data_IF_869959837382
#
_entry.id   IF_869959837382
#
_cell.length_a   1.000
_cell.length_b   1.000
_cell.length_c   1.000
_cell.angle_alpha   90.00
_cell.angle_beta   90.00
_cell.angle_gamma   90.00
#
_symmetry.space_group_name_H-M   'P 1'
#
loop_
_entity.id
_entity.type
_entity.pdbx_description
1 polymer ?
#
# COMPACT_ATOMS: atom_id res chain seq x y z
N UNK A 1 -21.07 -11.59 12.73
CA UNK A 1 -21.73 -11.04 11.43
C UNK A 1 -20.73 -12.11 10.88
N UNK A 2 -21.49 -12.65 9.80
CA UNK A 2 -20.88 -13.84 8.80
C UNK A 2 -20.04 -12.53 7.91
N UNK A 3 -18.53 -13.19 7.87
CA UNK A 3 -17.42 -12.49 6.67
C UNK A 3 -18.35 -12.88 5.54
N UNK A 4 -18.64 -12.23 4.33
CA UNK A 4 -18.63 -12.57 2.96
C UNK A 4 -17.57 -13.72 2.83
N UNK A 5 -17.58 -14.61 1.85
CA UNK A 5 -16.95 -15.69 1.46
C UNK A 5 -15.66 -14.98 0.24
N UNK A 6 -16.50 -13.90 -0.37
CA UNK A 6 -15.76 -13.39 -1.66
C UNK A 6 -14.66 -12.19 -0.87
N UNK A 7 -14.43 -11.76 0.34
CA UNK A 7 -13.48 -11.25 1.31
C UNK A 7 -11.87 -12.26 1.69
N UNK A 8 -12.01 -13.41 1.53
CA UNK A 8 -11.56 -14.62 1.96
C UNK A 8 -10.48 -14.59 1.23
N UNK A 9 -8.92 -14.71 1.52
CA UNK A 9 -7.75 -14.75 0.67
C UNK A 9 -7.52 -16.46 0.90
N UNK A 10 -8.07 -17.49 -0.05
CA UNK A 10 -8.24 -19.24 -0.03
C UNK A 10 -6.67 -19.65 0.33
N UNK A 11 -5.69 -18.47 0.10
CA UNK A 11 -4.33 -18.59 0.04
C UNK A 11 -3.50 -18.80 1.46
N UNK A 12 -4.08 -17.53 2.30
CA UNK A 12 -3.55 -17.40 3.40
C UNK A 12 -4.74 -17.82 4.36
N UNK A 13 -5.92 -17.91 4.15
CA UNK A 13 -7.26 -18.31 4.76
C UNK A 13 -7.33 -16.84 5.84
N UNK A 14 -7.00 -15.82 5.59
CA UNK A 14 -6.91 -14.43 5.84
C UNK A 14 -8.00 -13.72 4.93
N UNK A 15 -8.32 -12.47 5.62
CA UNK A 15 -9.33 -12.00 5.38
C UNK A 15 -8.13 -10.19 4.17
N UNK A 16 -8.86 -10.04 3.03
CA UNK A 16 -7.96 -8.82 2.26
C UNK A 16 -8.33 -7.47 3.15
N UNK A 17 -9.40 -7.41 3.55
CA UNK A 17 -9.37 -6.49 4.81
C UNK A 17 -10.84 -6.22 5.73
N UNK A 18 -10.34 -5.34 7.06
CA UNK A 18 -11.68 -5.70 8.21
C UNK A 18 -13.14 -4.72 7.18
N UNK A 19 -14.35 -5.55 7.11
CA UNK A 19 -15.43 -5.09 6.49
C UNK A 19 -16.26 -3.74 6.88
N UNK A 20 -15.32 -3.30 8.19
CA UNK A 20 -16.50 -2.37 8.90
C UNK A 20 -16.24 -0.92 8.08
N UNK A 21 -14.56 -0.52 7.96
CA UNK A 21 -14.63 0.87 7.38
C UNK A 21 -12.92 0.86 6.90
N UNK A 22 -12.90 -0.32 5.57
CA UNK A 22 -11.26 -0.93 4.89
C UNK A 22 -10.82 0.47 4.22
N UNK A 23 -11.29 1.83 4.05
CA UNK A 23 -11.36 2.81 3.50
C UNK A 23 -10.50 3.94 4.97
N UNK A 24 -11.30 3.75 5.71
CA UNK A 24 -10.58 4.95 6.54
C UNK A 24 -9.23 4.41 7.65
N UNK A 25 -9.52 2.97 7.71
CA UNK A 25 -8.10 2.14 8.13
C UNK A 25 -6.95 2.49 7.62
N UNK A 26 -6.97 2.30 5.94
CA UNK A 26 -6.12 2.92 5.11
C UNK A 26 -5.39 3.87 5.34
N UNK A 27 -6.48 4.57 5.16
CA UNK A 27 -6.25 6.10 5.39
C UNK A 27 -5.59 6.90 6.87
N UNK A 28 -5.89 6.04 7.91
CA UNK A 28 -5.40 6.48 9.18
C UNK A 28 -4.05 5.71 8.79
N UNK A 29 -3.73 4.21 8.91
CA UNK A 29 -2.37 3.60 8.96
C UNK A 29 -1.33 4.13 7.98
N UNK A 30 -2.00 4.61 7.13
CA UNK A 30 -0.74 4.48 5.79
C UNK A 30 -0.87 5.88 5.02
N UNK A 31 -1.79 6.91 5.96
CA UNK A 31 -1.84 8.27 4.87
C UNK A 31 -1.41 9.63 6.29
N UNK A 32 -2.57 9.43 7.08
CA UNK A 32 -2.09 10.36 8.47
C UNK A 32 -1.19 10.16 9.30
N UNK A 33 -0.94 8.85 9.59
CA UNK A 33 0.25 8.36 10.01
C UNK A 33 1.54 9.03 9.82
N UNK A 34 1.41 9.09 8.57
CA UNK A 34 2.40 9.00 8.09
C UNK A 34 2.87 10.90 7.44
N UNK A 35 1.84 11.75 6.91
CA UNK A 35 1.31 13.24 7.05
C UNK A 35 1.72 13.02 5.57
N UNK A 36 0.90 12.50 4.84
CA UNK A 36 1.12 12.34 3.27
C UNK A 36 1.16 13.41 2.67
N UNK A 37 -0.18 14.08 2.90
CA UNK A 37 -0.56 15.44 2.32
C UNK A 37 0.26 16.24 2.34
N UNK A 38 1.11 16.49 3.42
CA UNK A 38 2.29 17.32 3.33
C UNK A 38 3.77 17.18 2.50
N UNK A 39 3.76 15.78 2.56
CA UNK A 39 4.92 15.25 2.23
C UNK A 39 4.58 15.32 0.60
N UNK A 40 3.66 15.29 0.10
CA UNK A 40 3.42 15.18 -1.27
C UNK A 40 3.41 16.33 -1.76
N UNK A 41 2.82 17.88 -1.08
CA UNK A 41 2.78 18.79 -1.17
C UNK A 41 4.42 19.24 -1.12
N UNK A 42 5.29 19.23 -0.65
CA UNK A 42 7.05 19.12 -0.73
C UNK A 42 6.95 18.56 -1.96
N UNK A 43 7.12 17.49 -2.62
CA UNK A 43 7.18 16.88 -3.88
C UNK A 43 6.57 17.91 -4.91
N UNK A 44 5.39 18.29 -4.99
CA UNK A 44 5.11 19.07 -5.91
C UNK A 44 5.97 20.24 -6.19
N UNK A 45 6.24 20.97 -4.99
CA UNK A 45 7.00 22.18 -5.39
C UNK A 45 8.44 22.08 -5.88
N UNK A 46 8.73 20.71 -5.31
CA UNK A 46 10.34 20.14 -5.39
C UNK A 46 10.52 19.88 -7.55
N UNK A 47 9.08 19.82 -7.97
CA UNK A 47 8.80 19.20 -8.95
C UNK A 47 9.58 17.47 -9.23
N UNK A 48 9.06 16.89 -8.09
CA UNK A 48 9.55 15.42 -8.44
C UNK A 48 8.41 14.83 -7.87
N UNK A 49 8.67 13.43 -8.45
CA UNK A 49 7.51 12.59 -8.06
C UNK A 49 7.30 11.90 -6.49
N UNK A 50 6.31 12.13 -5.80
CA UNK A 50 6.40 11.57 -4.47
C UNK A 50 6.57 9.58 -4.71
N UNK A 51 7.50 9.08 -4.10
CA UNK A 51 7.45 7.71 -4.20
C UNK A 51 7.14 7.13 -3.19
N UNK A 52 6.00 6.11 -3.00
CA UNK A 52 5.48 5.18 -2.66
C UNK A 52 5.99 3.55 -2.74
N UNK A 53 5.99 2.93 -1.76
CA UNK A 53 6.41 1.48 -1.64
C UNK A 53 4.91 0.94 -0.89
N UNK A 54 5.02 -0.07 -1.64
CA UNK A 54 3.70 -1.11 -0.86
C UNK A 54 4.39 -2.15 -0.93
N UNK A 55 4.00 -3.62 -0.03
CA UNK A 55 4.37 -4.56 0.03
C UNK A 55 2.98 -5.93 -0.24
N UNK A 56 1.76 -5.51 -0.41
CA UNK A 56 0.81 -6.38 -0.73
C UNK A 56 -0.24 -5.27 -1.50
N UNK A 57 -0.16 -5.54 -2.73
CA UNK A 57 -1.23 -5.04 -3.64
C UNK A 57 -2.75 -5.57 -3.44
N UNK A 58 -2.80 -6.80 -3.48
CA UNK A 58 -4.13 -7.59 -2.91
C UNK A 58 -5.43 -7.12 -4.13
N UNK A 59 -6.06 -6.30 -4.01
CA UNK A 59 -7.81 -5.69 -4.53
C UNK A 59 -7.28 -4.31 -5.10
N UNK A 60 -6.02 -3.54 -4.20
CA UNK A 60 -5.89 -2.43 -4.98
C UNK A 60 -6.64 -1.61 -3.94
N UNK A 61 -7.01 -1.88 -2.64
CA UNK A 61 -7.82 -1.14 -1.56
C UNK A 61 -7.16 0.19 -1.17
N UNK A 62 -5.45 0.26 -1.19
CA UNK A 62 -4.72 1.25 -0.79
C UNK A 62 -4.80 2.17 -1.62
N UNK A 63 -4.82 1.86 -3.00
CA UNK A 63 -4.64 2.78 -4.02
C UNK A 63 -5.90 3.60 -4.60
N UNK A 64 -7.46 2.67 -4.04
CA UNK A 64 -8.40 3.18 -4.58
C UNK A 64 -8.74 4.39 -3.06
N UNK A 65 -8.75 4.17 -1.90
CA UNK A 65 -8.20 4.86 -0.65
C UNK A 65 -7.28 6.28 -1.02
N UNK A 66 -5.91 6.17 -1.50
CA UNK A 66 -5.36 6.83 -2.35
C UNK A 66 -5.62 8.11 -2.68
N UNK A 67 -6.16 7.91 -4.30
CA UNK A 67 -6.97 8.45 -5.03
C UNK A 67 -8.25 9.12 -4.15
N UNK A 68 -9.07 8.69 -3.30
CA UNK A 68 -10.46 9.61 -2.36
C UNK A 68 -9.69 10.82 -1.79
N UNK A 69 -8.20 10.05 -1.16
CA UNK A 69 -7.79 11.02 0.01
C UNK A 69 -7.06 12.22 -1.00
N UNK A 70 -6.60 11.90 -1.75
CA UNK A 70 -5.62 12.94 -2.47
C UNK A 70 -6.69 13.96 -3.09
N UNK A 71 -7.32 13.59 -3.67
CA UNK A 71 -8.55 14.37 -4.66
C UNK A 71 -9.49 15.13 -3.66
N UNK A 72 -10.07 14.74 -2.33
CA UNK A 72 -10.30 15.38 -1.24
C UNK A 72 -9.39 16.44 -0.59
N UNK A 73 -8.27 16.48 -0.68
CA UNK A 73 -6.77 17.27 0.12
C UNK A 73 -7.14 18.80 -1.02
N UNK A 74 -7.89 18.62 -1.99
CA UNK A 74 -7.80 19.66 -3.15
C UNK A 74 -6.46 19.94 -3.65
N UNK A 75 -5.38 19.39 -3.71
CA UNK A 75 -4.14 19.60 -4.51
C UNK A 75 -4.35 19.15 -5.53
N UNK A 76 -3.50 19.63 -6.49
CA UNK A 76 -3.36 19.31 -8.40
C UNK A 76 -2.00 19.56 -8.63
N UNK A 77 -1.42 18.44 -9.86
CA UNK A 77 -0.45 18.81 -10.25
C UNK A 77 0.74 17.88 -9.43
N UNK A 78 -0.53 16.78 -8.87
CA UNK A 78 0.30 15.61 -8.15
C UNK A 78 0.91 14.75 -8.78
N UNK A 79 2.20 14.23 -8.82
CA UNK A 79 2.74 13.09 -9.71
C UNK A 79 3.45 12.17 -8.49
N UNK A 80 2.80 10.70 -8.09
CA UNK A 80 3.29 9.26 -7.76
C UNK A 80 3.61 8.85 -8.22
N UNK A 81 5.05 7.88 -8.34
CA UNK A 81 5.48 7.08 -8.58
C UNK A 81 4.56 5.74 -7.25
N UNK A 82 4.00 5.03 -7.55
CA UNK A 82 3.35 3.42 -6.76
C UNK A 82 3.63 2.14 -7.23
N UNK A 83 4.87 1.71 -6.04
CA UNK A 83 5.46 0.48 -6.25
C UNK A 83 4.70 -0.49 -5.67
N UNK A 84 4.10 -1.26 -5.84
CA UNK A 84 3.68 -2.59 -5.46
C UNK A 84 3.58 -3.46 -5.95
N UNK A 85 3.70 -4.86 -5.26
CA UNK A 85 3.93 -6.17 -5.11
C UNK A 85 2.63 -7.20 -5.14
N UNK A 86 2.67 -8.00 -6.08
CA UNK A 86 1.35 -9.04 -5.70
C UNK A 86 1.84 -10.40 -5.97
N UNK A 87 2.21 -11.64 -5.16
CA UNK A 87 2.71 -12.62 -5.46
C UNK A 87 1.59 -13.25 -5.98
N UNK A 88 0.24 -13.45 -6.24
CA UNK A 88 -1.40 -14.04 -6.75
C UNK A 88 -1.94 -13.45 -7.06
N UNK A 89 -2.45 -12.68 -7.89
CA UNK A 89 -2.52 -11.39 -8.47
C UNK A 89 -3.60 -11.82 -8.87
N UNK A 90 -5.13 -11.10 -8.45
CA UNK A 90 -6.38 -11.12 -8.88
C UNK A 90 -7.08 -11.15 -10.60
N UNK A 91 -7.72 -11.46 -10.78
CA UNK A 91 -8.50 -10.94 -11.90
C UNK A 91 -9.31 -9.62 -12.09
N UNK A 92 -9.64 -8.92 -12.88
CA UNK A 92 -10.03 -7.94 -12.53
C UNK A 92 -11.38 -7.26 -12.37
N UNK A 93 -12.22 -9.08 -12.33
CA UNK A 93 -13.47 -8.78 -11.96
C UNK A 93 -13.69 -9.23 -10.89
N UNK A 94 -12.51 -10.03 -9.81
CA UNK A 94 -12.15 -10.80 -8.61
C UNK A 94 -11.86 -8.88 -8.13
N UNK A 95 -11.08 -8.50 -8.78
CA UNK A 95 -11.31 -7.06 -7.34
C UNK A 95 -12.58 -6.47 -7.99
N UNK A 96 -13.33 -6.20 -8.51
CA UNK A 96 -14.15 -5.84 -8.33
C UNK A 96 -15.43 -6.22 -7.69
N UNK A 97 -15.14 -7.70 -7.67
CA UNK A 97 -16.27 -8.05 -6.57
C UNK A 97 -16.00 -7.89 -5.19
N UNK A 98 -15.00 -7.61 -4.79
CA UNK A 98 -14.16 -7.65 -3.32
C UNK A 98 -14.41 -6.25 -3.54
N UNK A 99 -14.11 -4.84 -4.23
CA UNK A 99 -14.40 -3.34 -4.14
C UNK A 99 -15.89 -3.50 -3.75
N UNK A 100 -16.58 -3.67 -4.34
CA UNK A 100 -18.16 -3.40 -4.64
C UNK A 100 -18.84 -3.25 -3.73
N UNK A 101 -17.99 -3.37 -2.19
CA UNK A 101 -18.95 -2.68 -0.62
C UNK A 101 -18.73 -1.31 -0.77
N UNK A 102 -17.51 -0.93 -1.54
CA UNK A 102 -16.95 0.73 -1.53
C UNK A 102 -17.46 1.34 -2.83
N UNK A 103 -18.36 0.93 -3.41
CA UNK A 103 -18.93 1.53 -4.87
C UNK A 103 -19.36 2.76 -4.93
N UNK A 104 -20.65 3.26 -3.12
CA UNK A 104 -21.45 4.03 -3.13
C UNK A 104 -20.35 5.60 -2.81
N UNK A 105 -19.30 4.95 -2.47
CA UNK A 105 -18.16 6.27 -2.04
C UNK A 105 -16.90 6.58 -2.80
N UNK A 106 -16.47 5.66 -3.73
CA UNK A 106 -15.31 5.34 -3.94
C UNK A 106 -15.43 4.91 -5.42
N UNK A 107 -16.45 4.45 -6.61
CA UNK A 107 -16.99 4.08 -7.69
C UNK A 107 -15.86 4.72 -8.26
N UNK A 108 -15.78 5.78 -8.75
CA UNK A 108 -15.04 6.40 -9.96
C UNK A 108 -13.57 5.88 -9.82
N UNK A 109 -12.90 5.82 -8.31
CA UNK A 109 -11.82 5.18 -8.13
C UNK A 109 -11.75 3.89 -8.34
N UNK A 110 -12.49 3.10 -8.07
CA UNK A 110 -12.60 1.66 -8.56
C UNK A 110 -12.40 1.66 -9.55
N UNK A 111 -13.14 2.06 -10.98
CA UNK A 111 -13.21 1.78 -11.97
C UNK A 111 -12.19 2.19 -12.56
N UNK A 112 -11.23 3.36 -12.52
CA UNK A 112 -10.14 3.57 -12.66
C UNK A 112 -9.10 3.14 -12.05
N UNK A 113 -8.49 2.28 -11.29
CA UNK A 113 -7.64 1.55 -11.35
C UNK A 113 -8.27 -0.17 -11.74
N UNK A 114 -9.73 -0.38 -11.79
CA UNK A 114 -9.64 -1.48 -12.60
C UNK A 114 -9.15 -1.48 -14.14
N UNK A 115 -9.64 -0.22 -14.83
CA UNK A 115 -9.41 -0.43 -15.84
C UNK A 115 -7.80 0.18 -16.14
N UNK A 116 -7.21 0.36 -15.55
CA UNK A 116 -5.69 0.68 -15.59
C UNK A 116 -5.01 -0.62 -15.25
N UNK A 117 -5.63 -1.40 -14.31
CA UNK A 117 -5.29 -2.46 -14.02
C UNK A 117 -5.11 -3.91 -15.26
N UNK A 118 -6.41 -4.12 -15.99
CA UNK A 118 -7.22 -4.43 -17.57
C UNK A 118 -5.56 -4.07 -18.35
N UNK A 119 -4.76 -3.23 -18.16
CA UNK A 119 -3.59 -3.22 -19.21
C UNK A 119 -2.33 -3.78 -18.53
N UNK A 120 -2.69 -4.82 -17.77
CA UNK A 120 -1.11 -5.39 -16.91
C UNK A 120 -1.58 -6.76 -17.23
N UNK A 121 -0.25 -7.23 -17.83
CA UNK A 121 -0.31 -9.13 -18.24
C UNK A 121 0.22 -9.89 -16.58
N UNK A 122 -1.35 -10.05 -15.79
CA UNK A 122 -0.71 -10.81 -14.72
C UNK A 122 -0.29 -11.98 -14.45
N UNK A 123 -0.35 -12.31 -15.85
CA UNK A 123 0.24 -13.81 -15.92
C UNK A 123 1.90 -13.81 -16.29
N UNK A 124 2.39 -12.88 -16.78
CA UNK A 124 3.66 -12.41 -16.54
C UNK A 124 4.72 -11.85 -15.37
N UNK A 125 5.51 -12.74 -14.97
CA UNK A 125 6.55 -12.05 -13.38
C UNK A 125 7.00 -10.84 -13.68
N UNK A 126 7.43 -10.21 -13.15
CA UNK A 126 8.19 -8.84 -13.01
C UNK A 126 6.87 -7.30 -13.12
N UNK A 127 7.85 -6.11 -13.59
CA UNK A 127 7.19 -5.14 -13.44
C UNK A 127 6.53 -4.90 -14.52
N UNK A 128 5.37 -4.42 -14.12
CA UNK A 128 4.41 -3.92 -14.89
C UNK A 128 3.80 -2.57 -15.35
N UNK A 129 4.01 -1.40 -15.54
CA UNK A 129 3.76 -0.26 -15.41
C UNK A 129 2.06 0.13 -16.24
N UNK A 130 1.31 0.85 -15.28
CA UNK A 130 0.17 1.94 -16.07
C UNK A 130 -0.18 2.82 -15.10
N UNK A 131 -0.31 3.97 -15.94
CA UNK A 131 -1.25 5.23 -15.67
C UNK A 131 -2.53 5.42 -15.01
N UNK A 132 -3.01 5.95 -13.96
CA UNK A 132 -4.00 6.30 -14.15
C UNK A 132 -3.91 7.83 -13.78
N UNK A 133 -4.68 8.81 -14.86
CA UNK A 133 -4.75 10.03 -15.08
C UNK A 133 -6.04 10.17 -14.22
N UNK A 134 -5.71 11.48 -12.91
CA UNK A 134 -7.09 12.10 -12.66
C UNK A 134 -6.91 13.68 -12.29
N UNK A 135 -7.64 14.35 -12.05
CA UNK A 135 -7.89 15.61 -12.04
C UNK A 135 -7.13 16.49 -11.05
N UNK A 136 -6.49 15.82 -10.09
CA UNK A 136 -5.84 16.00 -9.26
C UNK A 136 -3.87 15.74 -10.18
N UNK A 137 -3.92 15.28 -10.62
CA UNK A 137 -2.50 14.71 -10.97
C UNK A 137 -2.32 12.95 -11.82
N UNK A 138 -1.12 12.44 -11.82
CA UNK A 138 -0.76 11.24 -12.10
C UNK A 138 -0.75 10.27 -11.11
N UNK A 139 -0.76 8.93 -11.25
CA UNK A 139 -0.31 7.82 -10.16
C UNK A 139 0.07 7.08 -11.14
N UNK A 140 1.41 6.67 -11.74
CA UNK A 140 2.28 5.96 -12.27
C UNK A 140 2.25 4.44 -11.36
N UNK A 141 1.30 3.54 -11.74
CA UNK A 141 1.38 2.19 -11.08
C UNK A 141 2.43 0.91 -11.39
N UNK A 142 3.16 1.05 -10.69
CA UNK A 142 3.76 -0.06 -11.30
C UNK A 142 3.96 -1.22 -10.01
N UNK A 143 3.73 -2.38 -10.89
CA UNK A 143 3.24 -3.53 -10.04
C UNK A 143 4.42 -4.88 -10.24
N UNK A 144 4.53 -5.54 -9.16
CA UNK A 144 5.68 -6.46 -9.78
C UNK A 144 4.83 -7.69 -9.50
N UNK A 145 4.93 -8.63 -10.30
CA UNK A 145 4.49 -10.10 -9.97
C UNK A 145 4.92 -10.65 -9.78
N UNK A 146 5.22 -11.13 -8.61
CA UNK A 146 6.34 -12.22 -7.89
C UNK A 146 6.69 -11.62 -6.64
N UNK A 147 7.75 -12.30 -5.85
CA UNK A 147 8.21 -12.14 -4.54
C UNK A 147 8.84 -10.64 -4.17
N UNK A 148 8.21 -10.15 -2.83
CA UNK A 148 8.01 -8.97 -2.26
C UNK A 148 9.59 -8.62 -1.90
N UNK A 149 10.30 -9.66 -1.57
CA UNK A 149 11.58 -9.29 -1.90
C UNK A 149 12.68 -8.91 -3.00
N UNK A 150 12.01 -9.74 -4.08
CA UNK A 150 12.69 -9.35 -5.26
C UNK A 150 12.60 -8.09 -5.96
N UNK A 151 11.55 -7.64 -5.80
CA UNK A 151 11.14 -6.29 -6.22
C UNK A 151 11.31 -5.19 -5.48
N UNK A 152 11.56 -5.17 -3.84
CA UNK A 152 12.21 -4.30 -3.09
C UNK A 152 13.39 -4.65 -3.85
N UNK A 153 14.11 -5.12 -3.76
CA UNK A 153 16.23 -5.09 -4.56
C UNK A 153 16.28 -4.52 -5.53
N UNK A 154 14.92 -5.30 -6.80
CA UNK A 154 15.26 -4.55 -8.28
C UNK A 154 14.54 -3.15 -8.49
N UNK A 155 14.26 -1.90 -7.08
CA UNK A 155 13.42 -1.07 -7.52
C UNK A 155 15.03 -0.12 -7.33
N UNK A 156 15.33 0.99 -8.15
CA UNK A 156 16.61 2.02 -8.78
C UNK A 156 16.64 3.06 -7.75
N UNK A 157 15.02 3.09 -7.61
CA UNK A 157 14.99 4.76 -6.89
C UNK A 157 14.47 4.23 -5.16
N UNK A 158 14.97 5.05 -4.00
CA UNK A 158 14.30 5.01 -2.63
C UNK A 158 12.80 5.43 -2.52
N UNK A 159 12.12 4.22 -1.75
CA UNK A 159 10.96 5.45 -1.55
C UNK A 159 10.34 6.30 -0.61
N UNK A 160 9.72 7.32 -0.36
CA UNK A 160 9.47 8.39 0.64
C UNK A 160 8.75 7.85 1.49
N UNK A 161 7.70 6.45 1.17
CA UNK A 161 6.85 6.13 2.43
C UNK A 161 7.04 4.78 1.57
N UNK A 162 6.81 4.05 2.96
CA UNK A 162 6.23 2.26 3.02
C UNK A 162 4.99 1.91 3.55
N UNK A 163 4.28 1.49 2.84
CA UNK A 163 3.04 0.96 2.89
C UNK A 163 2.79 -0.89 3.38
N UNK A 164 3.16 -0.86 4.48
CA UNK A 164 3.80 -2.58 4.81
C UNK A 164 2.36 -3.42 5.18
N UNK A 165 1.51 -3.24 3.98
CA UNK A 165 0.34 -4.19 3.88
C UNK A 165 0.70 -5.52 3.75
N UNK A 166 -0.28 -6.32 3.42
CA UNK A 166 -0.58 -7.52 3.52
C UNK A 166 -1.32 -8.57 4.22
N UNK A 167 -1.06 -9.61 4.64
CA UNK A 167 -2.02 -10.91 5.62
C UNK A 167 -1.11 -10.80 6.60
N UNK A 168 -1.71 -11.27 8.02
CA UNK A 168 -0.91 -11.12 9.14
C UNK A 168 0.22 -11.69 9.20
N UNK A 169 0.85 -11.53 10.00
CA UNK A 169 2.62 -12.53 10.02
C UNK A 169 2.46 -13.48 10.69
N UNK A 170 1.17 -14.33 10.86
CA UNK A 170 0.96 -15.12 11.59
C UNK A 170 0.43 -16.22 9.88
N UNK A 171 -0.17 -15.75 9.58
CA UNK A 171 -1.14 -16.17 8.19
C UNK A 171 -0.06 -16.08 6.90
N UNK A 172 1.03 -14.65 6.55
CA UNK A 172 1.94 -15.04 5.53
C UNK A 172 3.39 -14.21 6.47
N UNK A 173 4.17 -14.97 6.59
CA UNK A 173 5.13 -14.65 7.48
C UNK A 173 6.61 -14.37 6.30
N UNK A 174 6.12 -14.93 5.66
CA UNK A 174 7.64 -14.11 4.09
C UNK A 174 7.28 -13.12 3.86
N UNK A 175 6.22 -12.32 3.79
CA UNK A 175 6.28 -11.01 3.49
C UNK A 175 6.67 -9.90 5.09
N UNK A 176 7.07 -10.61 6.15
CA UNK A 176 7.29 -10.16 7.45
C UNK A 176 8.61 -10.35 7.83
N UNK A 177 9.36 -11.36 7.31
CA UNK A 177 10.70 -11.53 7.45
C UNK A 177 11.88 -10.32 7.63
N UNK A 178 12.68 -10.97 7.94
CA UNK A 178 13.58 -9.78 8.27
C UNK A 178 14.53 -9.06 7.18
N UNK A 179 14.34 -9.90 6.29
CA UNK A 179 15.43 -9.85 5.04
C UNK A 179 14.57 -9.01 4.72
N UNK A 180 13.19 -8.74 3.69
CA UNK A 180 12.45 -8.20 3.68
C UNK A 180 12.49 -7.08 4.20
N UNK A 181 12.21 -6.59 5.30
CA UNK A 181 12.34 -5.29 6.18
C UNK A 181 13.35 -4.77 6.39
N UNK A 182 14.85 -5.12 6.29
CA UNK A 182 15.64 -4.91 5.98
C UNK A 182 16.73 -4.09 4.62
N UNK A 183 15.89 -4.73 3.67
CA UNK A 183 15.96 -4.59 1.98
C UNK A 183 14.87 -2.87 1.88
N UNK A 184 13.72 -3.22 2.64
CA UNK A 184 12.77 -1.84 2.56
C UNK A 184 13.84 -0.80 3.19
N UNK A 185 13.92 -1.01 4.25
CA UNK A 185 15.36 -0.41 4.88
C UNK A 185 16.06 0.63 4.23
N UNK A 186 16.67 0.20 3.30
CA UNK A 186 18.12 0.21 1.92
C UNK A 186 17.15 0.89 0.98
N UNK A 187 16.25 0.59 0.95
CA UNK A 187 15.27 1.36 -0.30
C UNK A 187 14.42 2.53 0.18
N UNK A 188 14.41 3.14 1.50
CA UNK A 188 13.86 3.83 1.69
C UNK A 188 14.54 5.30 2.31
N UNK A 189 14.38 6.49 1.57
CA UNK A 189 15.23 7.65 1.94
C UNK A 189 15.30 7.84 3.33
N UNK A 190 16.31 8.65 3.73
CA UNK A 190 16.59 9.40 4.83
C UNK A 190 15.62 10.58 4.82
N UNK A 191 15.17 10.47 6.13
CA UNK A 191 13.77 10.90 6.55
C UNK A 191 12.07 10.33 6.09
N UNK A 192 12.51 9.25 5.22
CA UNK A 192 11.53 8.52 4.52
C UNK A 192 10.39 7.95 5.68
N UNK A 193 9.67 7.23 5.86
CA UNK A 193 8.73 6.63 6.81
C UNK A 193 8.38 5.28 6.15
N UNK A 194 7.78 4.58 6.90
CA UNK A 194 6.83 3.28 6.57
C UNK A 194 5.52 3.21 8.08
N UNK A 195 4.54 2.56 7.50
CA UNK A 195 3.61 2.34 8.47
C UNK A 195 2.97 0.87 8.13
N UNK A 196 2.32 0.19 9.23
CA UNK A 196 1.57 -0.88 9.11
C UNK A 196 0.98 -1.43 10.24
N UNK A 197 -0.12 -2.39 9.96
CA UNK A 197 -0.86 -2.26 10.81
C UNK A 197 -0.86 -3.65 11.76
N UNK A 198 0.37 -4.13 12.02
CA UNK A 198 1.15 -4.92 12.56
C UNK A 198 1.43 -4.20 14.20
N UNK A 199 1.50 -4.46 15.41
CA UNK A 199 2.48 -4.36 16.37
C UNK A 199 3.17 -5.83 16.59
N UNK A 200 3.66 -6.74 15.89
CA UNK A 200 4.29 -7.68 16.73
C UNK A 200 5.74 -7.67 16.52
N UNK A 201 5.76 -8.14 17.53
CA UNK A 201 7.60 -8.11 18.58
C UNK A 201 8.54 -8.10 17.51
N UNK A 202 8.35 -9.05 16.67
CA UNK A 202 9.76 -9.87 15.74
C UNK A 202 9.37 -8.60 14.70
N UNK A 203 8.20 -8.03 14.07
CA UNK A 203 8.20 -7.44 12.99
C UNK A 203 8.88 -5.54 13.81
N UNK A 204 8.97 -5.26 14.73
CA UNK A 204 9.34 -4.20 15.47
C UNK A 204 10.78 -4.04 15.28
N UNK A 205 11.35 -5.04 16.19
CA UNK A 205 12.75 -5.67 15.96
C UNK A 205 13.33 -5.61 14.52
N UNK A 206 12.77 -6.16 13.58
CA UNK A 206 13.25 -6.01 11.94
C UNK A 206 13.60 -4.47 11.74
N UNK A 207 12.17 -4.03 11.74
CA UNK A 207 12.03 -2.48 11.39
C UNK A 207 13.28 -1.31 12.31
N UNK A 208 13.41 -1.84 13.25
CA UNK A 208 14.38 -0.93 14.40
C UNK A 208 15.89 -1.45 13.69
N UNK A 209 16.12 -2.69 13.64
CA UNK A 209 17.48 -3.00 12.34
C UNK A 209 17.22 -2.70 11.37
N UNK A 210 16.38 -2.50 10.49
CA UNK A 210 16.15 -1.31 9.01
C UNK A 210 16.45 -0.09 9.44
N UNK A 211 16.98 0.08 10.71
CA UNK A 211 16.85 1.36 10.71
C UNK A 211 15.94 2.66 10.62
N UNK A 212 14.46 2.04 11.58
CA UNK A 212 13.68 3.14 11.63
C UNK A 212 13.34 3.29 13.41
N UNK A 213 13.38 4.53 13.27
CA UNK A 213 12.09 4.97 14.79
C UNK A 213 11.23 4.80 14.81
N UNK A 214 10.62 3.86 15.72
CA UNK A 214 8.71 3.10 15.66
C UNK A 214 8.33 4.45 16.51
N UNK A 215 7.10 4.84 16.14
CA UNK A 215 6.35 5.60 16.84
C UNK A 215 4.97 4.53 16.71
N UNK A 216 4.41 4.37 18.06
CA UNK A 216 2.84 3.38 18.31
C UNK A 216 1.97 4.85 18.08
N UNK A 217 0.51 4.71 17.10
CA UNK A 217 -0.53 5.17 17.11
C UNK A 217 -1.87 4.76 17.73
N UNK A 218 -2.66 5.06 18.08
CA UNK A 218 -4.30 4.49 18.13
C UNK A 218 -4.26 3.78 17.03
N UNK A 219 -4.84 2.73 17.18
CA UNK A 219 -4.96 1.25 15.89
C UNK A 219 -7.20 1.92 15.58
N UNK A 220 -7.07 1.28 14.34
CA UNK A 220 -8.80 1.57 13.88
C UNK A 220 -8.89 0.09 13.38
N UNK A 221 -11.07 0.03 13.57
CA UNK A 221 -10.89 -1.39 12.64
C UNK A 221 -10.79 -2.79 13.92
N UNK A 222 -10.70 -2.46 15.13
CA UNK A 222 -10.30 -3.23 16.39
C UNK A 222 -9.07 -3.72 16.58
N UNK A 223 -8.26 -2.51 15.79
CA UNK A 223 -6.85 -2.91 16.22
C UNK A 223 -6.75 -1.90 17.04
N UNK A 224 -5.91 -2.35 18.42
CA UNK A 224 -5.48 -1.34 19.65
C UNK A 224 -4.47 -0.52 18.78
N UNK A 225 -3.71 -0.66 18.56
CA UNK A 225 -2.43 -0.09 18.34
C UNK A 225 -1.81 -0.17 16.96
N UNK A 226 -1.38 0.33 16.24
CA UNK A 226 -0.70 0.66 14.78
C UNK A 226 1.28 1.08 14.70
N UNK A 227 1.53 0.70 13.48
CA UNK A 227 3.04 1.21 13.70
C UNK A 227 3.13 2.71 12.95
N UNK A 228 4.13 3.34 12.95
CA UNK A 228 4.97 4.14 11.96
C UNK A 228 6.08 4.05 12.40
N UNK A 229 7.12 4.43 10.92
CA UNK A 229 8.62 4.58 11.61
C UNK A 229 9.36 5.86 10.79
N UNK A 230 9.78 6.03 11.05
CA UNK A 230 11.06 6.73 10.54
C UNK A 230 12.16 6.43 10.37
N UNK A 231 12.73 6.62 9.31
CA UNK A 231 14.46 6.42 8.78
C UNK A 231 15.09 7.83 9.71
N UNK A 232 15.81 6.89 9.72
CA UNK A 232 17.44 8.10 10.13
C UNK A 232 18.10 7.99 9.33
#
# INVERSE_FOLDING_TARGET
MLIPSKLVNEQFDDRYFDVVDALNEARQIYFRNNNLIERITTGIESKTPFIIGETGFGAGRVVVALMEFVKKSGLRNISIEYNSVELYPLSPERMLDILSGFKDRVGEEIDALVETYRSIDITVAGWHSAKIQKSFGTIDLNLWIGEALEMVESLEKSCDVWFLDGHSPKKNPSIWRPELLMAIGEKTKQGGTCSTFTVASDVKSALIEAGFILNKYPGCGGKKHVLQGVKY
#
